data_IF_416894913025
#
_entry.id   IF_416894913025
#
_cell.length_a   1.000
_cell.length_b   1.000
_cell.length_c   1.000
_cell.angle_alpha   90.00
_cell.angle_beta   90.00
_cell.angle_gamma   90.00
#
_symmetry.space_group_name_H-M   'P 1'
#
loop_
_entity.id
_entity.type
_entity.pdbx_description
1 polymer ?
#
# COMPACT_ATOMS: atom_id res chain seq x y z
N UNK A 1 9.10 -46.42 24.45
CA UNK A 1 9.00 -44.87 24.53
C UNK A 1 6.92 -44.30 24.25
N UNK A 2 6.84 -43.96 25.72
CA UNK A 2 5.31 -44.45 25.92
C UNK A 2 4.51 -43.37 25.98
N UNK A 3 3.15 -43.69 26.08
CA UNK A 3 1.82 -42.16 26.35
C UNK A 3 2.68 -40.95 26.64
N UNK A 4 3.60 -40.83 27.35
CA UNK A 4 3.85 -40.07 28.07
C UNK A 4 4.57 -39.01 27.51
N UNK A 5 5.36 -39.59 26.67
CA UNK A 5 6.04 -38.91 25.45
C UNK A 5 5.13 -38.22 24.61
N UNK A 6 4.37 -38.75 24.10
CA UNK A 6 3.21 -38.20 23.34
C UNK A 6 2.45 -36.98 23.52
N UNK A 7 1.74 -37.06 24.82
CA UNK A 7 1.57 -35.98 25.90
C UNK A 7 2.67 -35.08 25.79
N UNK A 8 3.59 -34.98 26.18
CA UNK A 8 4.60 -34.24 26.42
C UNK A 8 4.83 -33.20 25.16
N UNK A 9 5.04 -34.27 23.80
CA UNK A 9 4.82 -33.61 22.68
C UNK A 9 4.16 -33.09 22.01
N UNK A 10 2.81 -33.48 22.17
CA UNK A 10 1.34 -32.50 21.64
C UNK A 10 1.60 -31.21 23.13
N UNK A 11 1.97 -30.86 24.19
CA UNK A 11 1.90 -30.31 24.90
C UNK A 11 2.83 -28.89 24.89
N UNK A 12 3.59 -29.25 23.97
CA UNK A 12 5.71 -28.32 23.76
C UNK A 12 5.43 -27.60 22.63
N UNK A 13 5.29 -28.95 21.70
CA UNK A 13 5.54 -28.73 19.93
C UNK A 13 4.43 -29.06 18.89
N UNK A 14 3.11 -29.18 19.25
CA UNK A 14 2.01 -28.61 18.87
C UNK A 14 2.04 -27.18 18.63
N UNK A 15 1.79 -26.75 17.33
CA UNK A 15 2.36 -25.36 16.82
C UNK A 15 1.53 -24.57 17.05
N UNK A 16 0.42 -24.65 17.40
CA UNK A 16 -0.72 -23.82 18.46
C UNK A 16 0.19 -23.14 19.90
N UNK A 17 0.98 -24.24 20.24
CA UNK A 17 1.29 -23.52 21.59
C UNK A 17 3.07 -22.89 20.93
N UNK A 18 3.41 -23.35 20.52
CA UNK A 18 4.64 -23.12 19.32
C UNK A 18 4.45 -21.50 19.00
N UNK A 19 3.84 -21.40 18.30
CA UNK A 19 3.08 -20.10 17.43
C UNK A 19 2.78 -19.08 19.04
N UNK A 20 2.13 -19.66 20.16
CA UNK A 20 1.45 -18.47 21.19
C UNK A 20 2.97 -18.08 21.80
N UNK A 21 3.50 -19.15 22.23
CA UNK A 21 5.19 -18.33 22.59
C UNK A 21 6.18 -17.60 22.11
N UNK A 22 6.21 -17.41 20.45
CA UNK A 22 6.46 -16.66 19.76
C UNK A 22 5.95 -15.38 19.47
N UNK A 23 4.57 -15.48 19.52
CA UNK A 23 3.71 -14.82 19.72
C UNK A 23 4.31 -13.20 21.15
N UNK A 24 3.88 -14.12 21.92
CA UNK A 24 4.87 -13.52 23.63
C UNK A 24 6.10 -12.63 23.57
N UNK A 25 7.01 -13.47 23.10
CA UNK A 25 8.61 -13.15 22.50
C UNK A 25 8.12 -11.89 21.81
N UNK A 26 7.84 -12.05 20.79
CA UNK A 26 7.57 -10.54 19.94
C UNK A 26 7.13 -9.28 20.52
N UNK A 27 6.12 -9.97 21.36
CA UNK A 27 6.05 -8.73 22.20
C UNK A 27 6.52 -8.45 23.17
N UNK A 28 6.95 -8.99 23.69
CA UNK A 28 8.22 -8.99 24.82
C UNK A 28 9.37 -8.00 24.31
N UNK A 29 9.37 -8.30 23.37
CA UNK A 29 10.77 -7.56 21.82
C UNK A 29 10.47 -6.35 22.20
N UNK A 30 9.16 -6.17 21.62
CA UNK A 30 8.59 -4.96 21.21
C UNK A 30 8.71 -3.93 22.03
N UNK A 31 7.98 -4.19 23.71
CA UNK A 31 8.16 -3.41 24.56
C UNK A 31 9.29 -3.04 25.31
N UNK A 32 10.26 -3.87 25.09
CA UNK A 32 11.92 -3.65 25.54
C UNK A 32 12.44 -2.49 23.92
N UNK A 33 12.19 -2.74 23.19
CA UNK A 33 12.53 -1.85 21.96
C UNK A 33 11.78 -0.27 22.43
N UNK A 34 10.81 -0.71 22.64
CA UNK A 34 9.66 0.52 22.64
C UNK A 34 10.16 1.45 23.97
N UNK A 35 10.71 0.96 25.04
CA UNK A 35 11.32 1.42 26.37
C UNK A 35 12.33 1.95 26.33
N UNK A 36 13.61 1.27 25.22
CA UNK A 36 15.23 1.42 25.42
C UNK A 36 15.05 2.43 24.44
N UNK A 37 16.53 3.32 24.74
CA UNK A 37 17.09 4.26 24.02
C UNK A 37 18.16 4.12 22.77
N UNK A 38 17.96 4.49 21.75
CA UNK A 38 18.27 4.31 20.46
C UNK A 38 20.12 4.37 20.53
N UNK A 39 20.49 3.68 20.98
CA UNK A 39 22.14 3.42 20.88
C UNK A 39 22.87 3.60 19.93
N UNK A 40 22.29 3.05 18.68
CA UNK A 40 23.24 3.18 17.56
C UNK A 40 22.25 3.63 16.40
N UNK A 41 22.07 5.35 16.08
CA UNK A 41 21.35 5.64 15.53
C UNK A 41 21.75 5.34 13.75
N UNK A 42 20.55 5.42 12.92
CA UNK A 42 21.13 4.86 11.61
C UNK A 42 21.45 5.83 10.64
N UNK A 43 22.36 5.44 10.22
CA UNK A 43 23.07 6.25 9.06
C UNK A 43 22.51 6.26 7.99
N UNK A 44 21.96 8.20 7.88
CA UNK A 44 21.39 8.07 6.56
C UNK A 44 22.27 7.49 5.25
N UNK A 45 21.28 6.76 4.57
CA UNK A 45 21.64 6.33 3.46
C UNK A 45 21.87 4.72 3.62
N UNK A 46 22.07 4.13 5.00
CA UNK A 46 22.36 2.60 4.77
C UNK A 46 21.24 1.66 5.58
N UNK A 47 21.74 0.69 4.84
CA UNK A 47 19.92 -0.14 5.57
C UNK A 47 20.26 -0.45 6.72
N UNK A 48 18.80 -0.58 7.96
CA UNK A 48 18.74 -0.65 9.04
C UNK A 48 19.65 -2.22 9.25
N UNK A 49 19.36 -3.02 8.50
CA UNK A 49 19.91 -4.60 8.57
C UNK A 49 20.74 -4.82 7.05
N UNK A 50 22.19 -5.14 7.14
CA UNK A 50 23.00 -5.61 6.65
C UNK A 50 22.83 -6.30 5.66
N UNK A 51 21.65 -7.55 5.53
CA UNK A 51 21.41 -8.39 5.14
C UNK A 51 19.70 -8.17 4.50
N UNK A 52 19.25 -7.07 4.97
CA UNK A 52 17.50 -6.72 4.76
C UNK A 52 17.64 -5.21 4.33
N UNK A 53 18.04 -4.75 3.48
CA UNK A 53 17.71 -3.04 2.65
C UNK A 53 16.31 -3.42 2.82
N UNK A 54 15.99 -1.64 2.96
CA UNK A 54 14.92 -0.87 3.18
C UNK A 54 14.03 -1.48 1.13
N UNK A 55 12.88 -1.98 1.28
CA UNK A 55 12.60 -2.29 -0.56
C UNK A 55 12.40 -1.46 -1.15
N UNK A 56 11.64 -0.51 -0.03
CA UNK A 56 11.57 1.22 -1.37
C UNK A 56 12.58 1.21 -1.80
N UNK A 57 14.01 0.83 -1.01
CA UNK A 57 15.50 1.89 -1.44
C UNK A 57 16.06 1.06 -2.67
N UNK A 58 15.51 -0.51 -2.14
CA UNK A 58 15.82 -1.76 -3.12
C UNK A 58 15.20 -1.66 -4.76
N UNK A 59 14.06 -1.65 -4.64
CA UNK A 59 13.29 -1.51 -6.00
C UNK A 59 13.05 0.07 -6.55
N UNK A 60 13.56 1.01 -5.93
CA UNK A 60 13.21 2.80 -6.43
C UNK A 60 13.58 2.82 -7.53
N UNK A 61 14.63 2.05 -8.56
CA UNK A 61 15.28 1.61 -9.65
C UNK A 61 14.11 1.11 -10.80
N UNK A 62 12.98 0.78 -10.38
CA UNK A 62 12.05 -0.20 -11.06
C UNK A 62 10.95 0.31 -11.67
N UNK A 63 10.75 1.54 -11.65
CA UNK A 63 9.30 2.50 -12.26
C UNK A 63 10.12 2.84 -13.28
N UNK A 64 9.28 2.13 -14.92
CA UNK A 64 9.60 2.74 -15.55
C UNK A 64 9.34 4.44 -15.92
N UNK A 65 8.06 5.01 -15.19
CA UNK A 65 7.89 6.58 -14.90
C UNK A 65 7.66 6.41 -13.65
N UNK A 66 7.81 7.80 -12.80
CA UNK A 66 6.79 7.87 -11.73
C UNK A 66 5.87 9.05 -11.76
N UNK A 67 4.49 9.02 -11.25
CA UNK A 67 3.62 9.51 -11.38
C UNK A 67 3.83 11.04 -10.37
N UNK A 68 3.86 12.16 -11.77
CA UNK A 68 4.05 13.63 -10.94
C UNK A 68 2.97 14.34 -10.89
N UNK A 69 3.22 15.42 -10.42
CA UNK A 69 1.96 16.65 -10.48
C UNK A 69 2.15 16.75 -11.57
N UNK A 70 2.74 17.45 -12.87
CA UNK A 70 2.55 17.85 -13.82
C UNK A 70 2.01 17.42 -14.71
N UNK A 71 2.21 15.43 -14.91
CA UNK A 71 1.34 14.79 -15.90
C UNK A 71 -0.11 15.15 -15.73
N UNK A 72 -0.84 14.79 -16.90
CA UNK A 72 -2.49 15.26 -17.20
C UNK A 72 -2.90 14.15 -17.27
N UNK A 73 -3.94 13.71 -16.38
CA UNK A 73 -4.82 12.41 -16.42
C UNK A 73 -5.48 12.83 -17.68
N UNK A 74 -6.33 11.66 -18.54
CA UNK A 74 -7.66 12.06 -19.15
C UNK A 74 -8.28 10.09 -18.50
N UNK A 75 -9.62 10.36 -18.88
CA UNK A 75 -10.32 9.08 -19.33
C UNK A 75 -10.17 8.10 -20.04
N UNK A 76 -9.67 6.71 -19.59
CA UNK A 76 -9.45 5.87 -20.17
C UNK A 76 -10.84 4.83 -20.92
N UNK A 77 -10.55 3.55 -21.15
CA UNK A 77 -11.93 2.79 -21.87
C UNK A 77 -12.59 2.43 -20.62
N UNK A 78 -12.02 2.00 -19.65
CA UNK A 78 -12.53 1.34 -18.64
C UNK A 78 -13.42 2.25 -17.90
N UNK A 79 -13.09 3.99 -17.90
CA UNK A 79 -13.78 4.97 -17.24
C UNK A 79 -15.63 4.68 -16.70
N UNK A 80 -16.29 3.94 -18.08
CA UNK A 80 -17.57 3.69 -17.45
C UNK A 80 -17.69 3.58 -16.42
N UNK A 81 -18.90 3.35 -15.51
CA UNK A 81 -19.49 3.61 -14.23
C UNK A 81 -19.44 1.59 -14.07
N UNK A 82 -20.05 0.79 -15.15
CA UNK A 82 -20.40 -0.56 -14.95
C UNK A 82 -19.11 -1.19 -15.19
N UNK A 83 -17.57 -0.88 -15.68
CA UNK A 83 -16.50 -1.36 -15.72
C UNK A 83 -15.92 -1.01 -14.12
N UNK A 84 -16.11 0.07 -14.09
CA UNK A 84 -15.41 0.53 -12.75
C UNK A 84 -15.82 -0.40 -11.39
N UNK A 85 -17.11 -0.52 -11.53
CA UNK A 85 -17.79 -1.63 -10.84
C UNK A 85 -17.03 -2.74 -11.29
N UNK A 86 -17.09 -3.31 -12.02
CA UNK A 86 -16.61 -4.53 -12.83
C UNK A 86 -14.88 -5.01 -12.07
N UNK A 87 -14.46 -3.91 -11.59
CA UNK A 87 -13.03 -3.81 -11.24
C UNK A 87 -13.23 -3.91 -9.67
N UNK A 88 -14.17 -3.70 -9.32
CA UNK A 88 -14.44 -3.15 -7.52
C UNK A 88 -14.94 -4.64 -6.75
N UNK A 89 -15.81 -5.32 -7.87
CA UNK A 89 -16.35 -6.48 -7.28
C UNK A 89 -15.26 -7.45 -7.31
N UNK A 90 -14.35 -7.61 -8.24
CA UNK A 90 -13.43 -9.04 -8.57
C UNK A 90 -12.29 -8.80 -7.05
N UNK A 91 -12.27 -10.00 -6.90
CA UNK A 91 -11.05 -9.47 -5.16
C UNK A 91 -10.05 -9.51 -5.60
N UNK A 92 -8.93 -10.14 -6.88
CA UNK A 92 -7.95 -9.71 -7.09
C UNK A 92 -7.38 -8.36 -7.64
N UNK A 93 -8.36 -7.65 -8.27
CA UNK A 93 -8.23 -6.09 -8.05
C UNK A 93 -8.76 -5.29 -7.33
N UNK A 94 -9.26 -5.81 -6.34
CA UNK A 94 -9.80 -4.80 -5.28
C UNK A 94 -9.05 -5.05 -4.25
N UNK A 95 -8.09 -5.93 -4.00
CA UNK A 95 -7.54 -6.68 -3.01
C UNK A 95 -6.30 -4.89 -2.51
N UNK A 96 -6.28 -4.56 -1.27
CA UNK A 96 -5.77 -3.55 -1.04
C UNK A 96 -6.75 -2.30 -1.02
N UNK A 97 -8.01 -2.03 -0.92
CA UNK A 97 -9.09 -1.20 -1.40
C UNK A 97 -8.94 -0.27 0.11
N UNK A 98 -8.48 -0.98 1.06
CA UNK A 98 -8.40 -0.15 2.66
C UNK A 98 -6.82 0.73 2.50
N UNK A 99 -6.35 0.66 1.70
CA UNK A 99 -4.71 1.60 0.98
C UNK A 99 -5.30 2.59 -0.19
N UNK A 100 -6.44 2.51 -0.31
CA UNK A 100 -6.65 3.64 -1.43
C UNK A 100 -7.45 4.61 -0.89
N UNK A 101 -8.07 5.71 -1.72
CA UNK A 101 -9.16 6.19 -1.27
C UNK A 101 -10.50 5.63 -1.58
N UNK A 102 -11.73 6.57 -1.40
CA UNK A 102 -12.68 6.05 -1.09
C UNK A 102 -13.43 5.83 -2.59
N UNK A 103 -14.49 5.11 -2.51
CA UNK A 103 -15.48 4.81 -3.50
C UNK A 103 -15.49 6.27 -3.91
N UNK A 104 -16.00 7.07 -3.06
CA UNK A 104 -16.84 8.04 -3.27
C UNK A 104 -15.72 9.35 -3.94
N UNK A 105 -14.38 9.55 -3.32
CA UNK A 105 -13.33 10.04 -4.10
C UNK A 105 -12.83 10.00 -5.27
N UNK A 106 -13.08 8.54 -5.58
CA UNK A 106 -12.88 7.67 -7.07
C UNK A 106 -13.61 8.47 -7.70
N UNK A 107 -14.98 8.19 -7.47
CA UNK A 107 -15.99 8.53 -8.41
C UNK A 107 -15.84 10.60 -8.90
N UNK A 108 -15.66 11.13 -8.19
CA UNK A 108 -15.62 12.69 -7.65
C UNK A 108 -14.60 12.76 -8.53
N UNK A 109 -13.49 12.20 -9.02
CA UNK A 109 -12.21 12.33 -9.56
C UNK A 109 -12.56 11.91 -11.16
N UNK A 110 -13.29 10.51 -11.55
CA UNK A 110 -13.59 10.08 -12.71
C UNK A 110 -14.52 11.38 -13.30
N UNK A 111 -15.32 12.01 -12.77
CA UNK A 111 -16.60 12.79 -12.91
C UNK A 111 -15.80 14.31 -13.33
N UNK A 112 -15.14 14.57 -12.57
CA UNK A 112 -14.32 15.94 -12.80
C UNK A 112 -13.15 16.16 -14.07
N UNK A 113 -12.74 14.51 -14.66
CA UNK A 113 -12.09 14.74 -15.57
C UNK A 113 -12.86 14.50 -16.67
N UNK A 114 -14.31 13.68 -16.48
CA UNK A 114 -15.07 13.69 -17.40
C UNK A 114 -15.58 14.94 -17.67
N UNK A 115 -15.99 16.09 -17.16
CA UNK A 115 -16.78 17.40 -17.10
C UNK A 115 -15.40 18.08 -17.57
N UNK A 116 -13.58 18.26 -16.97
CA UNK A 116 -12.67 18.80 -18.05
C UNK A 116 -12.30 18.52 -19.00
N UNK A 117 -12.67 17.38 -19.48
CA UNK A 117 -11.46 16.12 -20.54
C UNK A 117 -10.66 15.70 -19.76
N UNK A 118 -9.65 16.56 -19.30
CA UNK A 118 -8.17 16.27 -18.72
C UNK A 118 -7.99 17.07 -17.42
N UNK A 119 -7.31 16.75 -16.81
CA UNK A 119 -6.63 17.28 -15.38
C UNK A 119 -5.26 16.39 -15.00
N UNK A 120 -4.65 17.83 -14.08
CA UNK A 120 -3.20 17.61 -13.96
C UNK A 120 -3.11 16.88 -12.95
N UNK A 121 -2.36 16.02 -12.31
CA UNK A 121 -1.89 15.23 -11.18
C UNK A 121 -2.28 16.52 -9.76
N UNK A 122 -1.44 17.43 -9.70
CA UNK A 122 -0.88 18.41 -9.23
C UNK A 122 -2.36 18.88 -8.65
N UNK A 123 -3.57 19.32 -9.74
CA UNK A 123 -5.04 19.66 -9.36
C UNK A 123 -5.51 18.69 -8.63
N UNK A 124 -5.43 17.43 -9.18
CA UNK A 124 -6.36 16.35 -8.59
C UNK A 124 -5.83 15.88 -6.92
N UNK A 125 -4.90 16.25 -6.35
CA UNK A 125 -4.27 15.97 -4.91
C UNK A 125 -4.16 17.71 -4.93
N UNK A 126 -4.64 18.70 -5.24
CA UNK A 126 -4.54 20.03 -4.34
C UNK A 126 -6.39 20.31 -4.15
N UNK A 127 -6.99 19.56 -4.99
CA UNK A 127 -8.58 19.23 -4.86
C UNK A 127 -9.27 18.43 -3.92
N UNK A 128 -8.73 17.19 -3.74
CA UNK A 128 -9.13 16.27 -3.45
C UNK A 128 -8.42 16.17 -1.86
N UNK A 129 -6.76 16.13 -1.32
CA UNK A 129 -6.26 16.44 -0.48
C UNK A 129 -6.09 16.88 0.69
N UNK A 130 -6.17 18.04 0.05
CA UNK A 130 -5.99 19.95 0.73
C UNK A 130 -5.03 19.66 2.04
N UNK A 131 -3.72 19.55 1.13
CA UNK A 131 -2.66 19.65 1.74
C UNK A 131 -2.13 18.32 2.65
N UNK A 132 -3.07 17.95 2.90
CA UNK A 132 -3.10 16.54 4.11
C UNK A 132 -1.97 15.32 2.82
N UNK A 133 -0.54 15.01 3.75
CA UNK A 133 0.60 13.95 3.52
C UNK A 133 -0.24 12.67 2.91
N UNK A 134 -1.24 11.87 4.15
CA UNK A 134 -1.40 10.61 4.24
C UNK A 134 -2.62 10.77 3.31
N UNK A 135 -3.75 11.62 3.48
CA UNK A 135 -4.62 11.66 1.65
C UNK A 135 -3.79 11.73 0.35
N UNK A 136 -3.09 12.58 0.59
CA UNK A 136 -2.26 12.45 -0.93
C UNK A 136 -1.77 11.10 -1.05
N UNK A 137 -0.85 10.17 -0.21
CA UNK A 137 -0.67 9.16 -0.64
C UNK A 137 -1.32 8.27 -0.65
N UNK A 138 -2.84 8.07 -0.30
CA UNK A 138 -3.82 6.75 -0.56
C UNK A 138 -4.01 8.20 -1.88
N UNK A 139 -4.14 9.19 -2.43
CA UNK A 139 -4.93 9.32 -4.03
C UNK A 139 -3.75 9.07 -4.75
N UNK A 140 -2.10 9.13 -4.40
CA UNK A 140 -1.70 8.88 -5.63
C UNK A 140 -1.05 7.38 -5.89
N UNK A 141 -1.69 6.78 -5.02
CA UNK A 141 -1.83 5.35 -4.98
C UNK A 141 -2.99 4.64 -5.74
N UNK A 142 -4.25 5.45 -5.58
CA UNK A 142 -5.67 5.26 -6.37
C UNK A 142 -5.21 5.84 -7.39
N UNK A 143 -4.45 6.75 -7.99
CA UNK A 143 -4.34 7.48 -9.76
C UNK A 143 -3.82 6.30 -10.16
N UNK A 144 -2.89 5.64 -9.46
CA UNK A 144 -1.97 4.61 -10.00
C UNK A 144 -2.61 3.23 -10.54
N UNK A 145 -3.39 2.80 -9.77
CA UNK A 145 -4.33 1.91 -9.36
C UNK A 145 -5.69 2.44 -11.08
N UNK A 146 -5.95 3.58 -10.84
CA UNK A 146 -6.63 3.69 -12.10
C UNK A 146 -6.33 4.24 -13.18
N UNK A 147 -4.98 4.08 -13.57
CA UNK A 147 -4.31 3.86 -14.98
C UNK A 147 -4.07 2.79 -14.98
N UNK A 148 -3.71 1.55 -13.87
CA UNK A 148 -2.94 0.11 -14.14
C UNK A 148 -4.69 -0.15 -14.65
N UNK A 149 -5.80 -0.60 -14.46
CA UNK A 149 -6.55 -0.63 -15.58
C UNK A 149 -7.61 0.20 -16.27
N UNK A 150 -7.02 0.71 -16.87
CA UNK A 150 -7.02 1.88 -18.18
C UNK A 150 -8.48 2.85 -17.53
N UNK A 151 -8.94 3.18 -16.54
CA UNK A 151 -9.74 3.96 -16.06
C UNK A 151 -9.11 5.34 -16.20
N UNK A 152 -7.83 5.75 -15.68
CA UNK A 152 -7.22 6.86 -16.18
C UNK A 152 -6.20 6.34 -17.48
N UNK A 153 -5.81 7.46 -18.16
CA UNK A 153 -4.49 7.46 -18.89
C UNK A 153 -3.58 8.57 -18.61
N UNK A 154 -2.62 8.31 -19.12
CA UNK A 154 -1.12 9.74 -18.83
C UNK A 154 -1.77 10.59 -20.39
N UNK A 155 -2.05 11.46 -20.44
CA UNK A 155 -1.55 12.36 -21.92
C UNK A 155 -0.20 12.73 -21.99
N UNK A 156 0.35 12.24 -23.11
CA UNK A 156 1.62 12.36 -23.38
C UNK A 156 2.57 11.43 -24.23
N UNK A 157 1.89 10.63 -24.43
CA UNK A 157 2.65 9.36 -25.68
C UNK A 157 1.63 9.51 -27.13
#
# INVERSE_FOLDING_TARGET
>A
MGENGRQWTRQMYDWSVVIRAYEALWQELAELRSNSETTTPLTPGTPPYPLCDDPCRVFAHYPTQILNQNQVLSLGSMAAPEKLEGIRTVWMTNFGANKRSSTEVINEVVDAIATAGSLSVGEIIHRYANSDIAVSNYLYRTLVYLIKFDVLRLNGE
#
